data_IF_467903359925
#
_entry.id   IF_467903359925
#
_cell.length_a   1.000
_cell.length_b   1.000
_cell.length_c   1.000
_cell.angle_alpha   90.00
_cell.angle_beta   90.00
_cell.angle_gamma   90.00
#
_symmetry.space_group_name_H-M   'P 1'
#
loop_
_entity.id
_entity.type
_entity.pdbx_description
1 polymer ?
#
# COMPACT_ATOMS: atom_id res chain seq x y z
N UNK A 1 17.85 57.25 36.62
CA UNK A 1 16.67 57.80 35.67
C UNK A 1 17.21 58.01 34.23
N UNK A 2 16.75 58.07 33.36
CA UNK A 2 16.89 58.44 31.71
C UNK A 2 18.46 57.50 30.87
N UNK A 3 18.13 56.54 30.15
CA UNK A 3 18.67 55.97 28.58
C UNK A 3 18.66 57.28 27.94
N UNK A 4 19.50 57.63 26.66
CA UNK A 4 19.01 56.78 25.22
C UNK A 4 19.78 55.97 24.84
N UNK A 5 19.79 54.60 24.28
CA UNK A 5 19.58 53.83 22.83
C UNK A 5 19.31 55.22 21.76
N UNK A 6 20.26 54.55 21.25
CA UNK A 6 20.40 55.33 19.87
C UNK A 6 20.24 53.97 18.41
N UNK A 7 19.37 54.14 17.74
CA UNK A 7 18.76 54.17 16.22
C UNK A 7 19.74 52.38 15.48
N UNK A 8 18.77 51.48 15.84
CA UNK A 8 18.69 50.78 14.78
C UNK A 8 17.39 50.83 14.31
N UNK A 9 16.54 51.53 13.61
CA UNK A 9 15.34 51.59 13.49
C UNK A 9 15.62 51.53 11.59
N UNK A 10 16.23 50.29 11.12
CA UNK A 10 15.90 49.85 9.58
C UNK A 10 14.75 50.17 8.99
N UNK A 11 14.29 50.85 8.33
CA UNK A 11 12.99 51.06 8.08
C UNK A 11 12.25 50.21 7.22
N UNK A 12 11.45 49.12 7.95
CA UNK A 12 10.28 48.46 8.11
C UNK A 12 9.82 48.81 6.61
N UNK A 13 9.99 48.31 5.39
CA UNK A 13 9.14 48.77 3.95
C UNK A 13 7.52 48.46 4.39
N UNK A 14 6.75 49.20 4.06
CA UNK A 14 5.65 49.03 4.64
C UNK A 14 4.75 48.28 3.73
N UNK A 15 4.36 47.00 4.73
CA UNK A 15 3.82 45.87 4.97
C UNK A 15 2.66 46.18 3.63
N UNK A 16 2.30 45.43 2.55
CA UNK A 16 1.21 45.29 1.68
C UNK A 16 -0.07 45.06 2.07
N UNK A 17 -0.46 45.36 2.09
CA UNK A 17 -2.31 45.20 2.68
C UNK A 17 -2.40 44.12 1.57
N UNK A 18 -2.30 43.10 1.94
CA UNK A 18 -2.84 41.44 1.77
C UNK A 18 -3.76 41.57 2.35
N UNK A 19 -4.59 40.67 0.74
CA UNK A 19 -5.93 40.87 0.73
C UNK A 19 -6.35 38.92 0.63
N UNK A 20 -5.60 38.20 0.44
CA UNK A 20 -5.97 37.22 1.05
C UNK A 20 -4.65 36.43 1.27
N UNK A 21 -4.00 35.59 1.95
CA UNK A 21 -3.13 34.84 2.29
C UNK A 21 -2.39 34.39 1.80
N UNK A 22 -3.07 34.12 0.48
CA UNK A 22 -2.04 33.12 -0.56
C UNK A 22 -1.18 34.22 -1.60
N UNK A 23 -1.25 35.40 -1.19
CA UNK A 23 -1.00 36.51 -1.99
C UNK A 23 0.51 36.68 -0.78
N UNK A 24 0.07 36.44 0.36
CA UNK A 24 1.18 36.72 1.17
C UNK A 24 2.21 35.60 1.00
N UNK A 25 1.51 34.43 0.59
CA UNK A 25 2.90 33.12 0.62
C UNK A 25 3.43 33.47 -0.54
N UNK A 26 3.33 34.21 -1.88
CA UNK A 26 3.37 34.16 -2.60
C UNK A 26 4.86 35.33 -2.85
N UNK A 27 4.91 36.35 -1.46
CA UNK A 27 5.46 37.48 -1.07
C UNK A 27 6.70 36.80 -0.58
N UNK A 28 5.98 35.61 0.57
CA UNK A 28 6.83 35.33 1.44
C UNK A 28 7.80 34.17 0.53
N UNK A 29 7.52 33.51 -0.15
CA UNK A 29 8.48 32.66 -1.17
C UNK A 29 9.72 33.56 -1.99
N UNK A 30 9.06 34.77 -2.22
CA UNK A 30 10.40 35.61 -3.36
C UNK A 30 11.98 36.04 -2.17
N UNK A 31 11.23 35.76 -0.96
CA UNK A 31 12.49 36.59 0.24
C UNK A 31 13.49 35.37 -0.26
N UNK A 32 14.85 35.82 -0.26
CA UNK A 32 15.97 34.47 -0.52
C UNK A 32 16.31 33.73 0.70
N UNK A 33 15.79 34.19 2.16
CA UNK A 33 15.94 33.74 3.45
C UNK A 33 14.64 33.27 3.71
N UNK A 34 13.67 33.13 3.11
CA UNK A 34 12.84 32.12 3.68
C UNK A 34 12.49 30.78 4.25
N UNK A 35 11.79 30.14 5.48
CA UNK A 35 11.79 29.18 5.75
C UNK A 35 11.62 28.00 4.74
N UNK A 36 11.15 28.41 3.35
CA UNK A 36 11.28 27.24 2.20
C UNK A 36 12.54 27.70 1.41
N UNK A 37 13.31 28.64 1.67
CA UNK A 37 14.26 28.47 0.86
C UNK A 37 15.45 27.85 1.58
N UNK A 38 15.55 27.97 3.20
CA UNK A 38 16.43 26.85 3.82
C UNK A 38 15.74 25.56 3.89
N UNK A 39 14.50 24.96 4.05
CA UNK A 39 14.26 23.62 3.81
C UNK A 39 14.93 23.29 2.27
N UNK A 40 14.40 23.81 1.40
CA UNK A 40 15.18 23.89 -0.24
C UNK A 40 17.07 23.51 0.03
N UNK A 41 17.51 24.89 0.48
CA UNK A 41 18.97 24.24 0.82
C UNK A 41 19.11 23.19 1.67
N UNK A 42 18.44 23.10 2.89
CA UNK A 42 19.00 22.02 3.71
C UNK A 42 18.62 20.60 3.24
N UNK A 43 17.49 20.53 2.55
CA UNK A 43 17.57 19.24 1.29
C UNK A 43 18.55 18.47 0.95
N UNK A 44 19.32 19.95 -0.26
CA UNK A 44 20.69 19.79 -0.85
C UNK A 44 21.65 19.76 -0.09
N UNK A 45 21.69 20.11 1.23
CA UNK A 45 22.77 19.91 1.95
C UNK A 45 22.57 19.23 2.97
N UNK A 46 22.23 18.31 2.92
CA UNK A 46 21.63 17.18 4.32
C UNK A 46 23.45 16.17 3.76
N UNK A 47 24.22 15.73 5.00
CA UNK A 47 24.97 14.80 4.43
C UNK A 47 24.47 13.51 4.00
N UNK A 48 24.55 13.44 2.64
CA UNK A 48 24.47 11.95 2.48
C UNK A 48 24.77 10.99 3.30
N UNK A 49 23.18 10.23 3.61
CA UNK A 49 23.27 9.13 4.20
C UNK A 49 24.37 7.87 3.82
N UNK A 50 25.22 7.46 4.02
CA UNK A 50 25.67 6.66 3.72
C UNK A 50 25.17 5.25 3.23
N UNK A 51 24.85 5.01 1.93
CA UNK A 51 24.05 3.99 1.10
C UNK A 51 24.40 3.14 1.78
N UNK A 52 23.26 2.55 2.66
CA UNK A 52 23.17 0.67 3.42
C UNK A 52 23.32 -0.13 1.59
N UNK A 53 24.50 -1.26 1.48
CA UNK A 53 24.89 -1.66 0.65
C UNK A 53 23.92 -2.59 0.30
N UNK A 54 23.35 -1.73 -1.10
CA UNK A 54 22.09 -2.50 -1.75
C UNK A 54 22.60 -4.28 -2.25
N UNK A 55 22.25 -5.13 -1.59
CA UNK A 55 22.68 -6.39 -1.99
C UNK A 55 21.92 -6.22 -3.38
N UNK A 56 22.14 -6.95 -5.01
CA UNK A 56 21.40 -6.75 -5.58
C UNK A 56 20.64 -7.46 -6.01
N UNK A 57 19.24 -7.83 -6.13
CA UNK A 57 18.15 -9.14 -6.33
C UNK A 57 18.50 -9.87 -7.34
N UNK A 58 18.99 -11.46 -6.79
CA UNK A 58 19.19 -12.13 -7.41
C UNK A 58 18.01 -12.84 -7.83
N UNK A 59 17.07 -12.71 -7.87
CA UNK A 59 15.65 -13.41 -8.10
C UNK A 59 14.49 -12.20 -7.97
N UNK A 60 14.16 -11.58 -9.63
CA UNK A 60 13.48 -10.20 -9.80
C UNK A 60 12.10 -11.13 -10.11
N UNK A 61 11.13 -10.19 -9.53
CA UNK A 61 9.52 -10.91 -9.97
C UNK A 61 8.69 -9.52 -9.82
N UNK A 62 8.51 -8.43 -11.04
CA UNK A 62 8.60 -7.74 -11.48
C UNK A 62 6.99 -7.50 -11.51
N UNK A 63 6.47 -8.78 -12.01
CA UNK A 63 5.24 -8.72 -12.35
C UNK A 63 4.07 -10.17 -11.64
N UNK A 64 3.36 -9.87 -11.50
CA UNK A 64 2.47 -11.19 -10.90
C UNK A 64 2.72 -12.52 -11.86
N UNK A 65 2.79 -12.58 -13.08
CA UNK A 65 3.15 -13.44 -14.17
C UNK A 65 4.33 -14.13 -13.54
N UNK A 66 5.52 -13.31 -13.49
CA UNK A 66 6.93 -13.90 -13.32
C UNK A 66 6.72 -14.51 -11.93
N UNK A 67 5.73 -14.59 -10.70
CA UNK A 67 6.06 -15.12 -9.87
C UNK A 67 5.38 -16.73 -9.90
N UNK A 68 4.23 -16.43 -10.58
CA UNK A 68 3.05 -17.93 -11.10
C UNK A 68 4.24 -18.44 -11.76
N UNK A 69 5.14 -18.07 -13.17
CA UNK A 69 5.77 -18.92 -13.83
C UNK A 69 7.18 -19.75 -12.63
N UNK A 70 7.39 -18.76 -11.65
CA UNK A 70 8.55 -19.21 -10.87
C UNK A 70 7.48 -20.23 -10.14
N UNK A 71 6.32 -19.98 -9.72
CA UNK A 71 5.65 -20.94 -8.86
C UNK A 71 5.63 -22.74 -9.65
N UNK A 72 4.67 -22.64 -10.52
CA UNK A 72 5.10 -23.57 -11.57
C UNK A 72 6.38 -24.00 -11.84
N UNK A 73 7.35 -23.85 -11.44
CA UNK A 73 8.69 -24.44 -12.25
C UNK A 73 9.37 -25.37 -10.70
N UNK A 74 8.52 -24.51 -9.71
CA UNK A 74 9.18 -25.54 -8.39
C UNK A 74 7.84 -26.72 -8.23
N UNK A 75 6.81 -27.04 -9.40
CA UNK A 75 6.05 -27.99 -9.16
C UNK A 75 6.48 -28.86 -11.08
N UNK A 76 7.32 -29.73 -10.68
CA UNK A 76 7.44 -30.76 -11.84
C UNK A 76 6.16 -31.20 -12.67
N UNK A 77 5.42 -31.50 -11.81
CA UNK A 77 4.10 -31.77 -12.02
C UNK A 77 3.08 -31.40 -13.00
N UNK A 78 3.17 -30.05 -12.71
CA UNK A 78 2.41 -29.03 -13.99
C UNK A 78 3.19 -28.87 -15.19
N UNK A 79 4.47 -29.26 -15.60
CA UNK A 79 4.72 -29.18 -16.80
C UNK A 79 3.86 -29.68 -17.86
N UNK A 80 3.66 -31.36 -17.55
CA UNK A 80 2.62 -31.76 -18.68
C UNK A 80 1.11 -31.22 -19.00
N UNK A 81 0.63 -30.33 -17.72
CA UNK A 81 -0.81 -29.87 -18.13
C UNK A 81 -0.35 -28.18 -18.83
N UNK A 82 0.70 -27.91 -18.64
CA UNK A 82 1.30 -26.67 -19.18
C UNK A 82 1.72 -26.81 -20.75
N UNK A 83 1.90 -28.17 -21.24
CA UNK A 83 2.51 -28.57 -22.16
C UNK A 83 0.95 -29.22 -23.43
N UNK A 84 -0.20 -29.28 -22.35
CA UNK A 84 -1.30 -29.69 -23.30
C UNK A 84 -1.95 -28.60 -23.40
N UNK A 85 -1.67 -27.76 -22.77
CA UNK A 85 -3.15 -26.40 -22.82
C UNK A 85 -2.02 -24.98 -23.83
N UNK A 86 -0.48 -25.49 -24.11
CA UNK A 86 0.08 -24.38 -25.00
C UNK A 86 0.46 -23.32 -24.30
N UNK A 87 1.46 -22.74 -24.95
CA UNK A 87 1.89 -21.35 -24.64
C UNK A 87 1.30 -20.36 -24.32
N UNK A 88 0.48 -20.06 -25.26
CA UNK A 88 -0.83 -18.87 -25.16
C UNK A 88 -2.02 -18.94 -23.67
N UNK A 89 -2.23 -19.97 -23.59
CA UNK A 89 -3.09 -20.00 -23.02
C UNK A 89 -2.26 -20.29 -21.49
N UNK A 90 -1.33 -20.90 -21.26
CA UNK A 90 -0.46 -20.27 -19.76
C UNK A 90 0.21 -19.35 -19.50
N UNK A 91 0.54 -18.61 -20.80
CA UNK A 91 0.47 -17.11 -20.60
C UNK A 91 -0.56 -16.34 -20.32
N UNK A 92 -1.42 -16.51 -20.68
CA UNK A 92 -3.17 -16.00 -20.07
C UNK A 92 -3.36 -15.96 -19.04
N UNK A 93 -3.04 -17.27 -18.39
CA UNK A 93 -3.74 -18.23 -16.81
C UNK A 93 -2.49 -17.49 -16.16
N UNK A 94 -1.37 -17.47 -16.26
CA UNK A 94 0.17 -16.51 -16.07
C UNK A 94 -0.03 -14.68 -15.35
N UNK A 95 -0.88 -14.32 -16.84
CA UNK A 95 -1.13 -12.58 -16.78
C UNK A 95 -2.59 -13.07 -15.74
N UNK A 96 -2.90 -13.59 -15.36
CA UNK A 96 -4.35 -13.91 -14.89
C UNK A 96 -5.56 -13.42 -15.91
N UNK A 97 -5.06 -13.50 -16.90
CA UNK A 97 -6.45 -13.39 -18.01
C UNK A 97 -7.33 -14.41 -18.18
N UNK A 98 -7.89 -14.88 -17.31
CA UNK A 98 -8.41 -16.49 -16.98
C UNK A 98 -9.82 -16.02 -17.94
N UNK A 99 -10.43 -14.76 -18.39
CA UNK A 99 -11.63 -14.77 -19.18
C UNK A 99 -11.49 -15.00 -20.57
N UNK A 100 -10.22 -15.25 -21.16
CA UNK A 100 -9.99 -15.47 -22.29
C UNK A 100 -9.42 -17.12 -22.15
N UNK A 101 -9.69 -17.93 -21.22
CA UNK A 101 -9.25 -19.64 -20.95
C UNK A 101 -10.60 -20.36 -20.69
N UNK A 102 -11.13 -21.24 -21.58
CA UNK A 102 -11.88 -21.96 -21.82
C UNK A 102 -12.61 -22.88 -20.34
N UNK A 103 -13.60 -22.65 -19.31
CA UNK A 103 -13.28 -23.09 -18.60
C UNK A 103 -13.53 -25.25 -18.54
N UNK A 104 -14.17 -25.16 -19.77
CA UNK A 104 -13.84 -27.08 -19.72
C UNK A 104 -12.29 -27.36 -19.66
N UNK A 105 -11.72 -26.32 -19.94
CA UNK A 105 -10.36 -27.12 -20.05
C UNK A 105 -9.34 -27.67 -18.34
N UNK A 106 -10.71 -26.88 -17.66
CA UNK A 106 -10.39 -27.70 -16.23
C UNK A 106 -10.94 -28.77 -15.71
N UNK A 107 -11.48 -29.64 -16.49
CA UNK A 107 -12.47 -31.03 -16.84
C UNK A 107 -11.54 -31.61 -17.88
N UNK A 108 -11.21 -31.79 -18.81
CA UNK A 108 -10.45 -31.72 -19.97
C UNK A 108 -9.15 -32.07 -19.88
N UNK A 109 -8.63 -31.55 -19.08
CA UNK A 109 -6.95 -31.57 -18.32
C UNK A 109 -6.73 -31.78 -16.99
N UNK A 110 -5.98 -32.53 -16.78
CA UNK A 110 -5.80 -33.88 -15.55
C UNK A 110 -5.18 -32.50 -15.08
N UNK A 111 -5.43 -31.73 -13.60
CA UNK A 111 -4.15 -31.04 -12.92
C UNK A 111 -4.29 -29.39 -13.26
N UNK A 112 -5.35 -29.07 -14.17
CA UNK A 112 -5.56 -27.95 -14.33
C UNK A 112 -6.12 -27.09 -13.04
N UNK A 113 -7.34 -27.90 -12.42
CA UNK A 113 -7.40 -26.96 -11.39
C UNK A 113 -5.86 -26.77 -10.46
N UNK A 114 -5.13 -27.82 -9.65
CA UNK A 114 -3.89 -27.51 -9.39
C UNK A 114 -2.97 -26.33 -9.45
N UNK A 115 -2.82 -26.33 -10.90
CA UNK A 115 -1.95 -25.41 -11.98
C UNK A 115 -2.90 -23.61 -11.88
N UNK A 116 -4.34 -23.71 -11.91
CA UNK A 116 -4.51 -22.33 -11.96
C UNK A 116 -4.59 -22.37 -10.20
N UNK A 117 -4.93 -22.46 -8.92
CA UNK A 117 -4.37 -23.09 -7.99
C UNK A 117 -3.70 -22.35 -7.47
N UNK A 118 -2.26 -22.80 -7.88
CA UNK A 118 -0.94 -22.59 -7.86
C UNK A 118 -0.76 -20.92 -8.12
N UNK A 119 -1.35 -20.65 -9.52
CA UNK A 119 -1.46 -19.19 -10.38
C UNK A 119 -2.13 -18.53 -9.16
N UNK A 120 -3.27 -18.46 -8.50
CA UNK A 120 -4.07 -17.74 -7.97
C UNK A 120 -3.15 -17.50 -6.34
N UNK A 121 -2.68 -18.21 -5.82
CA UNK A 121 -1.92 -18.27 -4.68
C UNK A 121 -1.00 -17.58 -4.77
N UNK A 122 -0.31 -17.65 -5.93
CA UNK A 122 1.34 -16.95 -6.27
C UNK A 122 0.82 -15.29 -6.41
N UNK A 123 -0.03 -15.37 -7.34
CA UNK A 123 -0.65 -13.89 -7.24
C UNK A 123 -1.16 -13.10 -5.94
N UNK A 124 -1.82 -13.97 -5.09
CA UNK A 124 -2.37 -13.19 -3.63
C UNK A 124 -1.17 -12.80 -2.83
N UNK A 125 0.14 -14.33 -2.55
CA UNK A 125 1.62 -13.88 -2.26
C UNK A 125 2.01 -12.70 -2.53
N UNK A 126 2.08 -12.41 -3.66
CA UNK A 126 3.16 -11.83 -4.58
C UNK A 126 2.62 -9.96 -4.36
N UNK A 127 1.11 -10.01 -4.06
CA UNK A 127 0.49 -8.70 -4.16
C UNK A 127 0.61 -8.34 -2.14
N UNK A 128 0.43 -9.13 -1.61
CA UNK A 128 0.99 -9.01 -0.02
C UNK A 128 1.83 -8.63 0.18
N UNK A 129 2.94 -9.23 -0.97
CA UNK A 129 4.68 -8.87 -0.52
C UNK A 129 4.98 -7.53 -1.16
N UNK A 130 3.50 -6.80 -1.86
CA UNK A 130 4.53 -5.66 -2.44
C UNK A 130 3.66 -4.39 -1.14
N UNK A 131 2.31 -5.00 -0.90
CA UNK A 131 1.77 -4.00 -0.11
C UNK A 131 2.31 -4.06 1.01
N UNK A 132 3.05 -5.02 1.57
CA UNK A 132 3.88 -4.91 3.12
C UNK A 132 4.96 -3.72 3.06
N UNK A 133 5.82 -3.75 1.55
CA UNK A 133 6.77 -2.92 1.30
C UNK A 133 6.66 -1.69 1.04
N UNK A 134 5.51 -1.65 0.08
CA UNK A 134 4.97 -0.26 0.29
C UNK A 134 4.39 0.75 1.65
N UNK A 135 3.56 -0.34 2.55
CA UNK A 135 3.08 0.44 3.70
C UNK A 135 4.68 0.51 4.47
N UNK A 136 5.66 -0.75 4.64
CA UNK A 136 6.84 0.03 5.29
C UNK A 136 7.55 1.42 4.73
N UNK A 137 7.55 1.65 4.17
CA UNK A 137 7.74 3.44 3.78
C UNK A 137 6.72 4.30 4.48
N UNK A 138 5.74 3.94 3.97
CA UNK A 138 4.75 5.43 5.07
C UNK A 138 4.63 5.08 6.69
N UNK A 139 5.53 3.96 7.49
CA UNK A 139 5.48 3.36 8.84
C UNK A 139 6.68 4.75 8.90
N UNK A 140 7.86 4.24 7.90
CA UNK A 140 8.87 5.12 8.06
C UNK A 140 8.92 6.36 8.49
N UNK A 141 8.33 7.09 7.42
CA UNK A 141 8.11 8.77 7.29
C UNK A 141 6.71 9.10 8.53
N UNK A 142 5.84 7.78 9.29
CA UNK A 142 5.45 8.17 10.51
C UNK A 142 6.70 8.35 11.55
N UNK A 143 7.05 7.39 11.41
CA UNK A 143 7.96 7.15 12.98
C UNK A 143 9.11 8.29 12.39
N UNK A 144 9.55 9.50 11.37
CA UNK A 144 10.16 10.09 11.31
C UNK A 144 9.20 11.72 11.90
N UNK A 145 8.54 11.92 11.46
CA UNK A 145 7.37 12.85 12.11
C UNK A 145 7.08 12.67 13.45
N UNK A 146 7.42 11.98 14.28
CA UNK A 146 6.87 11.37 15.58
C UNK A 146 8.04 11.70 16.01
N UNK A 147 9.01 11.42 15.72
CA UNK A 147 10.37 11.52 16.50
C UNK A 147 10.98 13.22 16.77
N UNK A 148 10.52 13.92 15.04
CA UNK A 148 10.33 15.39 15.40
C UNK A 148 9.96 15.79 16.49
N UNK A 149 7.92 15.48 16.10
CA UNK A 149 7.57 15.94 17.26
C UNK A 149 7.86 15.80 18.28
N UNK A 150 8.07 14.64 19.04
CA UNK A 150 8.37 14.24 20.47
C UNK A 150 9.76 15.19 20.76
N UNK A 151 11.18 15.21 19.98
CA UNK A 151 12.18 16.28 20.42
C UNK A 151 11.33 17.77 20.75
N UNK A 152 10.79 18.30 19.69
CA UNK A 152 10.31 19.46 19.44
C UNK A 152 9.71 19.72 21.18
N UNK A 153 8.90 18.83 21.39
CA UNK A 153 7.81 19.22 22.44
C UNK A 153 9.13 18.41 24.07
N UNK A 154 9.62 17.71 24.05
CA UNK A 154 10.96 17.76 25.33
C UNK A 154 11.79 19.12 25.25
N UNK A 155 11.98 19.59 24.23
CA UNK A 155 12.43 21.00 24.01
C UNK A 155 11.79 22.01 24.57
N UNK A 156 10.56 21.99 24.56
CA UNK A 156 9.25 23.13 24.71
C UNK A 156 8.90 22.57 26.80
N UNK A 157 9.38 21.56 26.87
CA UNK A 157 9.19 21.67 28.41
C UNK A 157 10.29 21.62 29.33
N UNK A 158 11.91 21.61 28.11
CA UNK A 158 13.13 21.90 28.69
C UNK A 158 13.36 23.34 28.99
N UNK A 159 12.76 24.15 28.38
CA UNK A 159 12.65 25.64 28.37
C UNK A 159 11.90 26.48 29.13
N UNK A 160 10.52 25.39 29.35
CA UNK A 160 9.34 25.61 30.75
C UNK A 160 8.44 26.65 29.81
N UNK A 161 8.52 26.28 28.28
CA UNK A 161 7.10 26.62 27.51
C UNK A 161 5.88 26.06 27.78
N UNK A 162 6.33 24.32 27.83
CA UNK A 162 5.25 23.51 27.92
C UNK A 162 5.67 22.82 29.64
N UNK A 163 4.47 22.30 29.66
CA UNK A 163 4.29 21.26 30.58
C UNK A 163 4.79 19.50 30.07
N UNK A 164 4.74 19.01 31.09
CA UNK A 164 4.87 16.96 30.56
C UNK A 164 4.25 16.76 30.16
N UNK A 165 3.24 17.36 30.58
CA UNK A 165 1.53 16.84 29.95
C UNK A 165 1.33 17.08 28.60
N UNK A 166 1.47 18.48 28.28
CA UNK A 166 1.53 18.65 26.62
C UNK A 166 2.41 18.24 25.85
N UNK A 167 3.54 17.34 26.42
CA UNK A 167 4.30 16.89 25.70
C UNK A 167 4.00 15.22 25.39
N UNK A 168 3.23 14.92 26.19
CA UNK A 168 2.88 13.18 26.75
C UNK A 168 2.08 12.77 25.43
N UNK A 169 1.25 13.22 24.30
CA UNK A 169 0.73 12.89 23.36
C UNK A 169 1.78 12.59 22.47
N UNK A 170 2.66 13.43 22.13
CA UNK A 170 4.12 13.09 21.48
C UNK A 170 5.02 12.01 21.60
N UNK A 171 5.31 11.93 22.96
CA UNK A 171 5.45 10.86 23.48
C UNK A 171 4.78 9.57 23.07
N UNK A 172 3.47 9.49 23.88
CA UNK A 172 2.81 8.42 22.91
C UNK A 172 2.66 8.08 21.60
N UNK A 173 2.96 8.76 20.80
CA UNK A 173 2.53 8.75 19.25
C UNK A 173 3.88 8.17 18.76
N UNK A 174 5.13 8.66 19.24
CA UNK A 174 6.43 8.00 19.17
C UNK A 174 6.32 6.55 19.14
N UNK A 175 6.05 6.39 20.44
CA UNK A 175 5.72 4.52 20.91
C UNK A 175 4.86 3.98 20.14
N UNK A 176 3.81 4.42 19.84
CA UNK A 176 3.06 3.65 18.63
C UNK A 176 3.77 3.70 17.87
N UNK A 177 4.39 4.71 16.76
CA UNK A 177 5.01 4.90 15.32
C UNK A 177 6.31 3.71 15.53
N UNK A 178 7.16 3.36 16.68
CA UNK A 178 8.12 2.68 16.60
C UNK A 178 7.31 0.85 16.79
N UNK A 179 6.54 0.93 17.48
CA UNK A 179 5.96 -0.46 17.30
C UNK A 179 4.88 -0.58 16.02
N UNK A 180 4.58 0.16 15.29
CA UNK A 180 4.48 0.16 13.95
C UNK A 180 5.17 -0.65 12.74
N UNK A 181 6.34 0.38 13.06
CA UNK A 181 7.60 -0.02 12.31
C UNK A 181 7.53 -1.22 12.23
N UNK A 182 8.05 -2.05 13.50
CA UNK A 182 8.30 -3.29 13.90
C UNK A 182 7.68 -4.25 13.12
N UNK A 183 6.06 -3.84 13.51
CA UNK A 183 4.94 -4.95 13.28
C UNK A 183 5.28 -5.29 11.10
N UNK A 184 5.26 -3.32 10.59
CA UNK A 184 5.17 -3.62 9.25
C UNK A 184 6.94 -4.20 8.74
N UNK A 185 8.14 -4.03 9.58
CA UNK A 185 8.86 -4.75 9.21
C UNK A 185 9.27 -6.67 9.33
N UNK A 186 8.41 -7.29 10.57
CA UNK A 186 7.69 -8.07 10.18
C UNK A 186 6.80 -9.19 9.48
N UNK A 187 5.99 -7.89 9.09
CA UNK A 187 5.20 -8.17 7.89
C UNK A 187 6.00 -8.44 6.26
N UNK A 188 6.78 -7.44 5.81
CA UNK A 188 7.88 -8.04 5.05
C UNK A 188 8.45 -8.95 5.22
N UNK A 189 8.94 -9.12 6.08
CA UNK A 189 9.75 -10.46 6.38
C UNK A 189 8.76 -11.95 6.07
N UNK A 190 7.99 -11.78 6.78
CA UNK A 190 6.67 -12.93 6.78
C UNK A 190 6.27 -12.99 4.91
N UNK A 191 6.03 -11.80 4.58
CA UNK A 191 5.79 -11.61 2.77
C UNK A 191 6.67 -12.16 2.39
N UNK A 192 7.67 -12.07 2.17
CA UNK A 192 9.09 -12.95 1.59
C UNK A 192 9.53 -14.18 2.18
N UNK A 193 9.45 -14.46 3.16
CA UNK A 193 9.20 -16.08 3.50
C UNK A 193 7.89 -16.76 3.11
N UNK A 194 7.01 -15.95 2.85
CA UNK A 194 6.02 -16.64 2.35
C UNK A 194 5.72 -16.93 0.80
N UNK A 195 6.39 -16.00 0.12
CA UNK A 195 7.15 -15.76 -1.05
C UNK A 195 8.30 -17.19 -1.22
N UNK A 196 8.90 -17.25 -0.67
CA UNK A 196 10.09 -18.33 -0.84
C UNK A 196 9.32 -19.77 -0.43
N UNK A 197 8.87 -19.64 0.04
CA UNK A 197 8.30 -21.06 1.07
C UNK A 197 7.30 -21.72 -0.10
N UNK A 198 6.14 -20.64 -1.24
CA UNK A 198 5.51 -20.95 -2.29
C UNK A 198 6.49 -21.48 -3.63
N UNK A 199 7.57 -20.63 -3.35
CA UNK A 199 8.73 -21.00 -4.82
C UNK A 199 9.17 -22.37 -4.23
N UNK A 200 9.39 -22.93 -3.25
CA UNK A 200 9.61 -24.20 -2.80
C UNK A 200 12.03 -23.50 -2.52
N UNK A 201 12.02 -22.64 -1.98
CA UNK A 201 13.31 -21.75 -2.11
C UNK A 201 13.96 -21.58 -1.01
N UNK A 202 13.23 -22.44 0.43
CA UNK A 202 13.12 -21.80 1.94
C UNK A 202 14.73 -22.33 2.12
N UNK A 203 14.95 -21.70 2.51
CA UNK A 203 17.08 -22.19 3.15
C UNK A 203 18.07 -21.97 2.06
N UNK A 204 17.27 -21.08 0.59
CA UNK A 204 18.58 -20.87 0.11
C UNK A 204 18.54 -19.21 -0.17
N UNK A 205 19.54 -18.89 0.08
CA UNK A 205 19.73 -17.09 -0.37
C UNK A 205 19.84 -16.30 -1.74
N UNK A 206 18.06 -16.16 -1.11
CA UNK A 206 17.33 -15.57 -2.48
C UNK A 206 16.98 -14.14 -2.18
N UNK A 207 17.83 -13.27 -2.71
CA UNK A 207 17.14 -11.68 -2.33
C UNK A 207 16.13 -11.35 -3.70
N UNK A 208 15.14 -11.14 -2.63
CA UNK A 208 13.69 -10.84 -3.75
C UNK A 208 13.71 -9.33 -4.13
N UNK A 209 13.81 -9.01 -5.76
CA UNK A 209 13.30 -7.83 -6.49
C UNK A 209 11.70 -7.37 -6.75
N UNK A 210 10.97 -7.12 -5.77
CA UNK A 210 9.73 -6.52 -6.01
C UNK A 210 9.69 -5.18 -6.85
N UNK A 211 8.29 -5.47 -7.38
CA UNK A 211 8.00 -3.79 -7.33
C UNK A 211 7.57 -2.55 -6.43
N UNK A 212 7.90 -1.87 -7.04
CA UNK A 212 7.91 -0.54 -5.59
C UNK A 212 5.99 0.02 -5.59
N UNK A 213 5.23 -0.17 -6.33
CA UNK A 213 4.02 -0.06 -6.65
C UNK A 213 2.88 -1.71 -7.37
N UNK A 214 2.23 -1.25 -7.31
CA UNK A 214 0.87 -2.23 -7.65
C UNK A 214 0.96 -2.11 -9.21
N UNK A 215 0.43 -3.15 -10.09
CA UNK A 215 -0.24 -2.75 -11.07
C UNK A 215 -1.35 -1.72 -11.54
N UNK A 216 -1.25 -0.89 -12.57
CA UNK A 216 -2.31 -0.17 -12.22
C UNK A 216 -4.18 -0.99 -12.37
N UNK A 217 -4.60 -0.25 -10.81
CA UNK A 217 -5.58 0.04 -10.63
C UNK A 217 -6.71 0.21 -11.95
N UNK A 218 -7.71 -0.63 -11.84
CA UNK A 218 -8.66 -0.96 -13.29
C UNK A 218 -9.97 0.30 -12.81
N UNK A 219 -10.08 1.25 -13.47
CA UNK A 219 -11.05 2.60 -13.31
C UNK A 219 -12.52 1.70 -13.29
N UNK A 220 -13.14 0.64 -13.64
CA UNK A 220 -14.50 0.09 -13.60
C UNK A 220 -14.26 -1.15 -13.47
N UNK A 221 -15.07 -1.61 -11.99
CA UNK A 221 -15.39 -3.20 -12.01
C UNK A 221 -15.73 -3.89 -13.29
N UNK A 222 -15.79 -5.06 -13.13
CA UNK A 222 -16.60 -6.35 -13.83
C UNK A 222 -17.93 -6.10 -13.24
N UNK A 223 -18.89 -5.39 -13.97
CA UNK A 223 -20.59 -5.16 -14.40
C UNK A 223 -21.08 -6.34 -13.29
N UNK A 224 -22.21 -6.29 -12.88
CA UNK A 224 -22.69 -7.63 -12.19
C UNK A 224 -23.34 -8.37 -13.59
N UNK A 225 -23.95 -7.54 -14.93
CA UNK A 225 -24.05 -8.47 -15.52
C UNK A 225 -23.43 -9.24 -16.27
N UNK A 226 -22.21 -8.89 -16.53
CA UNK A 226 -20.93 -9.29 -17.47
C UNK A 226 -20.86 -10.64 -16.73
N UNK A 227 -20.68 -10.63 -15.08
CA UNK A 227 -20.38 -11.68 -14.60
C UNK A 227 -21.18 -12.57 -14.28
N UNK A 228 -22.60 -12.20 -14.22
CA UNK A 228 -23.79 -13.09 -14.36
C UNK A 228 -23.86 -13.97 -15.62
N UNK A 229 -23.51 -13.54 -16.72
CA UNK A 229 -23.38 -13.88 -17.92
C UNK A 229 -22.51 -15.17 -18.00
N UNK A 230 -21.50 -14.55 -17.43
CA UNK A 230 -19.89 -15.41 -17.83
C UNK A 230 -20.45 -17.37 -16.69
N UNK A 231 -20.51 -16.55 -15.32
CA UNK A 231 -21.32 -17.54 -14.54
C UNK A 231 -22.33 -18.54 -15.03
N UNK A 232 -23.48 -18.11 -15.86
CA UNK A 232 -24.13 -18.98 -16.46
C UNK A 232 -23.53 -20.12 -17.42
N UNK A 233 -22.71 -19.30 -18.42
CA UNK A 233 -21.79 -19.82 -19.22
C UNK A 233 -21.17 -21.14 -18.73
N UNK A 234 -20.67 -21.12 -17.42
CA UNK A 234 -20.27 -21.55 -16.67
C UNK A 234 -20.46 -22.84 -16.20
N UNK A 235 -21.61 -22.62 -15.30
CA UNK A 235 -22.94 -23.36 -14.98
C UNK A 235 -23.15 -24.79 -15.94
N UNK A 236 -23.23 -24.40 -16.98
CA UNK A 236 -23.95 -25.54 -17.60
C UNK A 236 -22.39 -26.28 -18.30
N UNK A 237 -21.48 -26.20 -17.68
CA UNK A 237 -20.43 -27.17 -17.88
C UNK A 237 -19.57 -27.74 -16.83
N UNK A 238 -20.55 -27.75 -15.40
CA UNK A 238 -20.21 -28.19 -14.23
C UNK A 238 -21.04 -29.09 -13.74
N UNK A 239 -20.24 -30.15 -13.44
CA UNK A 239 -21.18 -31.47 -12.72
C UNK A 239 -22.04 -30.69 -11.44
N UNK A 240 -23.71 -31.41 -11.24
CA UNK A 240 -24.35 -30.56 -10.62
C UNK A 240 -23.97 -30.11 -9.01
N UNK A 241 -23.32 -31.06 -8.58
CA UNK A 241 -22.70 -30.64 -7.05
C UNK A 241 -21.68 -29.83 -7.44
N UNK A 242 -20.40 -29.58 -7.80
CA UNK A 242 -19.76 -28.40 -8.22
C UNK A 242 -20.40 -27.55 -8.66
N UNK A 243 -21.45 -27.55 -9.59
CA UNK A 243 -22.12 -25.92 -10.24
C UNK A 243 -22.64 -25.42 -8.90
N UNK A 244 -23.52 -26.08 -7.82
CA UNK A 244 -24.34 -25.16 -6.87
C UNK A 244 -23.15 -25.09 -5.75
N UNK A 245 -21.78 -25.63 -5.65
CA UNK A 245 -20.94 -24.99 -5.10
C UNK A 245 -20.13 -23.90 -5.17
N UNK A 246 -19.90 -24.14 -6.10
CA UNK A 246 -19.48 -22.84 -7.56
C UNK A 246 -20.12 -21.78 -7.59
N UNK A 247 -21.31 -21.94 -7.53
CA UNK A 247 -22.41 -20.91 -7.64
C UNK A 247 -22.99 -20.00 -6.72
N UNK A 248 -22.19 -20.41 -5.21
CA UNK A 248 -22.24 -20.06 -3.83
C UNK A 248 -20.69 -18.85 -3.94
N UNK A 249 -19.90 -20.08 -4.03
CA UNK A 249 -18.55 -19.36 -4.14
C UNK A 249 -18.50 -18.24 -5.09
N UNK A 250 -18.96 -17.82 -6.19
CA UNK A 250 -18.53 -16.96 -7.18
C UNK A 250 -19.76 -16.20 -6.67
N UNK A 251 -20.71 -16.30 -5.99
CA UNK A 251 -21.70 -14.92 -5.54
C UNK A 251 -20.83 -14.18 -4.58
N UNK A 252 -20.48 -14.87 -3.85
CA UNK A 252 -19.28 -14.35 -2.62
C UNK A 252 -18.18 -13.44 -3.22
N UNK A 253 -17.64 -14.58 -4.08
CA UNK A 253 -16.49 -14.00 -4.50
C UNK A 253 -16.83 -12.62 -5.75
N UNK A 254 -17.62 -12.31 -6.19
CA UNK A 254 -18.18 -10.65 -7.05
C UNK A 254 -18.60 -9.93 -6.00
N UNK A 255 -19.05 -10.02 -4.97
CA UNK A 255 -19.49 -9.46 -3.90
C UNK A 255 -18.34 -8.59 -3.07
N UNK A 256 -17.39 -9.56 -2.67
CA UNK A 256 -16.53 -9.42 -2.12
C UNK A 256 -15.28 -8.45 -3.07
N UNK A 257 -15.22 -8.58 -4.36
CA UNK A 257 -14.36 -7.86 -5.51
C UNK A 257 -14.91 -6.67 -5.46
N UNK A 258 -16.42 -6.68 -5.89
CA UNK A 258 -16.95 -5.49 -5.78
C UNK A 258 -16.79 -4.50 -5.25
N UNK A 259 -16.99 -4.82 -3.87
CA UNK A 259 -17.59 -3.80 -2.97
C UNK A 259 -15.17 -3.54 -2.42
N UNK A 260 -14.67 -4.80 -2.62
CA UNK A 260 -13.26 -4.30 -2.60
C UNK A 260 -12.62 -3.01 -3.56
N UNK A 261 -13.45 -3.32 -4.94
CA UNK A 261 -12.82 -2.42 -5.89
C UNK A 261 -13.36 -1.04 -5.53
N UNK A 262 -14.85 -1.06 -5.28
CA UNK A 262 -15.38 0.37 -4.34
C UNK A 262 -14.60 1.20 -3.38
N UNK A 263 -13.98 0.17 -2.22
CA UNK A 263 -13.26 0.98 -1.31
C UNK A 263 -12.09 1.25 -1.63
N UNK A 264 -11.48 0.53 -2.77
CA UNK A 264 -10.09 1.19 -3.59
C UNK A 264 -9.83 2.41 -3.93
N UNK A 265 -11.14 2.27 -4.70
CA UNK A 265 -11.65 3.67 -5.97
C UNK A 265 -12.03 4.51 -5.18
N UNK A 266 -12.60 4.47 -3.94
CA UNK A 266 -13.16 5.68 -3.04
C UNK A 266 -11.73 5.95 -1.90
N UNK A 267 -11.22 5.45 -1.77
CA UNK A 267 -9.53 5.91 -1.07
C UNK A 267 -8.63 6.67 -2.14
N UNK A 268 -8.18 6.14 -3.30
CA UNK A 268 -7.46 6.37 -4.26
C UNK A 268 -8.07 8.12 -4.89
N UNK A 269 -9.56 8.01 -5.24
CA UNK A 269 -9.84 9.21 -5.67
C UNK A 269 -10.19 10.59 -4.93
N UNK A 270 -10.82 9.61 -3.93
CA UNK A 270 -11.94 10.80 -2.80
C UNK A 270 -10.41 10.80 -1.88
N UNK A 271 -10.39 9.75 -0.74
CA UNK A 271 -9.99 9.91 0.69
C UNK A 271 -7.94 10.67 0.77
N UNK A 272 -7.44 10.12 -0.54
CA UNK A 272 -5.94 10.69 -0.92
C UNK A 272 -6.37 11.77 -1.76
N UNK A 273 -6.70 12.28 -2.42
CA UNK A 273 -7.10 13.48 -3.07
C UNK A 273 -6.96 14.28 -2.32
N UNK A 274 -8.43 14.29 -1.40
CA UNK A 274 -8.42 15.51 -0.31
C UNK A 274 -7.70 15.52 0.61
N UNK A 275 -6.75 13.98 0.86
CA UNK A 275 -5.26 14.20 2.24
C UNK A 275 -4.34 15.05 1.52
N UNK A 276 -3.82 14.76 0.78
CA UNK A 276 -3.37 15.75 -0.42
C UNK A 276 -3.15 17.37 -0.54
N UNK A 277 -4.57 17.71 -0.65
CA UNK A 277 -5.24 19.12 -0.59
C UNK A 277 -5.18 19.21 0.65
N UNK A 278 -5.21 19.05 1.85
CA UNK A 278 -4.94 19.24 2.95
C UNK A 278 -3.74 19.23 3.59
N UNK A 279 -2.74 18.91 2.62
CA UNK A 279 -0.78 19.05 3.12
C UNK A 279 -0.86 19.61 2.30
N UNK A 280 -1.21 20.11 1.17
CA UNK A 280 -0.59 21.26 0.28
C UNK A 280 -1.03 22.71 1.17
N UNK A 281 -2.07 22.68 1.65
CA UNK A 281 -2.79 23.63 2.06
C UNK A 281 -2.06 24.04 3.49
N UNK A 282 -1.91 22.76 4.13
CA UNK A 282 -1.30 23.11 5.96
C UNK A 282 0.32 23.32 5.50
N UNK A 283 1.28 22.93 4.48
CA UNK A 283 2.24 23.65 3.96
C UNK A 283 2.32 25.28 4.02
N UNK A 284 1.22 25.47 3.09
CA UNK A 284 1.11 27.20 2.92
C UNK A 284 1.09 27.68 4.02
N UNK A 285 -0.36 27.42 4.51
CA UNK A 285 -0.72 27.96 6.13
C UNK A 285 0.77 27.98 7.16
N UNK A 286 1.33 27.11 7.34
CA UNK A 286 2.16 27.03 8.02
C UNK A 286 3.63 28.15 7.60
N UNK A 287 3.90 28.03 6.51
CA UNK A 287 4.78 29.18 5.73
C UNK A 287 4.19 30.61 5.94
N UNK A 288 3.04 30.57 5.92
CA UNK A 288 2.17 32.18 6.32
C UNK A 288 1.97 32.44 7.77
N UNK A 289 2.86 31.76 8.79
CA UNK A 289 2.82 32.02 9.97
C UNK A 289 0.93 31.15 10.65
N UNK A 290 0.32 30.65 10.06
CA UNK A 290 -1.11 30.52 10.31
C UNK A 290 -1.21 29.14 10.73
N UNK A 291 -0.66 28.06 10.77
CA UNK A 291 -0.34 26.84 11.34
C UNK A 291 1.15 26.87 11.88
N UNK A 292 0.84 25.98 12.76
CA UNK A 292 1.97 25.86 13.90
C UNK A 292 2.80 24.33 13.24
N UNK A 293 4.26 24.22 13.46
CA UNK A 293 4.72 23.33 13.19
C UNK A 293 4.22 21.42 13.47
N UNK A 294 3.56 22.00 14.72
CA UNK A 294 2.67 20.61 15.29
C UNK A 294 1.73 20.40 14.54
N UNK A 295 0.70 20.72 13.82
CA UNK A 295 0.11 21.15 12.59
C UNK A 295 -0.02 20.58 11.66
N UNK A 296 1.46 20.93 10.89
CA UNK A 296 2.14 20.10 10.11
C UNK A 296 2.72 18.91 10.38
N UNK A 297 3.39 18.39 10.97
CA UNK A 297 4.31 16.97 11.48
C UNK A 297 2.56 16.04 12.02
N UNK A 298 1.27 16.80 12.59
CA UNK A 298 0.34 15.88 13.03
C UNK A 298 -0.26 15.84 11.06
N UNK A 299 -0.65 16.89 10.09
CA UNK A 299 -0.61 16.39 8.96
C UNK A 299 0.14 15.51 8.13
N UNK A 300 1.23 14.92 8.13
CA UNK A 300 2.02 14.66 7.60
C UNK A 300 1.85 12.79 8.14
N UNK A 301 1.69 12.49 9.55
CA UNK A 301 1.20 11.04 10.11
C UNK A 301 0.04 10.87 9.35
N UNK A 302 -0.70 11.92 9.33
CA UNK A 302 -2.22 11.99 8.88
C UNK A 302 -2.32 11.23 7.87
N UNK A 303 -1.17 11.85 6.81
CA UNK A 303 -1.29 11.54 5.09
C UNK A 303 -0.62 10.20 4.91
N UNK A 304 0.55 9.51 6.05
CA UNK A 304 0.91 8.37 6.02
C UNK A 304 0.00 7.11 6.08
N UNK A 305 -1.12 7.58 7.33
CA UNK A 305 -1.79 6.57 7.88
C UNK A 305 -3.01 7.00 6.94
N UNK A 306 -3.56 7.12 5.68
CA UNK A 306 -4.38 7.36 4.39
C UNK A 306 -3.49 6.66 3.89
N UNK A 307 -2.39 7.02 3.06
CA UNK A 307 -1.47 6.29 2.16
C UNK A 307 -1.35 4.63 2.46
N UNK A 308 -1.22 4.48 4.01
CA UNK A 308 -1.33 3.01 4.16
C UNK A 308 -2.69 2.15 3.95
N UNK A 309 -4.23 2.94 4.38
CA UNK A 309 -5.38 2.63 4.17
C UNK A 309 -5.88 2.47 2.97
N UNK A 310 -5.16 2.96 1.88
CA UNK A 310 -5.51 2.86 0.33
C UNK A 310 -4.25 1.79 -0.13
N UNK A 311 -3.42 1.76 0.87
CA UNK A 311 -2.59 0.40 0.54
C UNK A 311 -2.79 -1.12 0.73
N UNK A 312 -3.72 -1.11 1.76
CA UNK A 312 -4.44 -2.10 2.01
C UNK A 312 -5.95 -2.06 1.15
N UNK A 313 -6.59 -1.42 0.81
CA UNK A 313 -7.79 -1.14 0.59
C UNK A 313 -7.69 -2.35 -1.20
N UNK A 314 -6.32 -1.54 -2.10
CA UNK A 314 -5.92 -1.91 -3.32
C UNK A 314 -5.24 -3.41 -3.24
N UNK A 315 -4.44 -3.70 -1.98
CA UNK A 315 -4.21 -5.11 -1.42
C UNK A 315 -5.27 -5.79 -1.64
N UNK A 316 -6.27 -5.56 -0.76
CA UNK A 316 -7.85 -6.49 -0.67
C UNK A 316 -8.47 -6.41 -2.14
N UNK A 317 -8.20 -5.65 -3.37
CA UNK A 317 -9.36 -5.59 -4.10
C UNK A 317 -8.41 -6.37 -4.87
N UNK A 318 -7.29 -6.52 -4.99
CA UNK A 318 -6.26 -7.22 -6.04
C UNK A 318 -6.74 -9.00 -5.46
N UNK A 319 -6.23 -8.72 -4.31
CA UNK A 319 -6.71 -10.49 -4.20
C UNK A 319 -8.24 -10.98 -3.73
N UNK A 320 -8.70 -10.30 -4.50
CA UNK A 320 -10.44 -10.40 -4.50
C UNK A 320 -10.88 -10.83 -5.80
N UNK A 321 -9.60 -9.96 -6.55
CA UNK A 321 -9.82 -10.54 -8.28
C UNK A 321 -9.00 -11.93 -8.37
N UNK A 322 -8.12 -12.11 -7.49
CA UNK A 322 -7.77 -13.33 -7.85
C UNK A 322 -8.92 -14.57 -7.24
N UNK A 323 -9.43 -14.37 -6.40
CA UNK A 323 -10.33 -15.28 -6.23
C UNK A 323 -11.61 -15.42 -7.11
N UNK A 324 -12.29 -14.05 -7.45
CA UNK A 324 -13.24 -13.71 -8.38
C UNK A 324 -12.69 -14.59 -9.64
N UNK A 325 -11.20 -14.42 -10.03
CA UNK A 325 -11.03 -14.93 -11.48
C UNK A 325 -11.00 -16.61 -11.37
N UNK A 326 -10.78 -16.77 -10.14
CA UNK A 326 -10.54 -18.64 -9.72
C UNK A 326 -12.25 -19.21 -9.75
N UNK A 327 -12.88 -18.74 -9.01
CA UNK A 327 -14.51 -19.07 -8.78
C UNK A 327 -14.72 -19.24 -10.57
N UNK A 328 -14.95 -18.01 -11.23
CA UNK A 328 -15.20 -18.16 -12.91
C UNK A 328 -14.36 -18.83 -13.71
N UNK A 329 -13.59 -19.52 -13.26
CA UNK A 329 -12.88 -20.81 -13.83
C UNK A 329 -13.94 -22.33 -13.41
N UNK A 330 -14.44 -22.34 -12.19
CA UNK A 330 -14.90 -23.52 -11.73
C UNK A 330 -14.17 -23.54 -10.42
N UNK A 331 -13.33 -23.21 -9.89
CA UNK A 331 -12.94 -23.59 -8.31
C UNK A 331 -13.57 -22.66 -7.50
N UNK A 332 -13.22 -23.38 -6.41
CA UNK A 332 -13.43 -22.41 -4.71
C UNK A 332 -12.84 -21.98 -4.26
N UNK A 333 -12.04 -20.87 -3.74
CA UNK A 333 -11.12 -20.54 -2.71
C UNK A 333 -11.58 -21.05 -1.68
N UNK A 334 -10.44 -21.70 -0.66
CA UNK A 334 -10.60 -22.28 0.63
C UNK A 334 -11.10 -21.07 1.73
N UNK A 335 -10.58 -20.07 1.24
CA UNK A 335 -10.59 -18.97 2.24
C UNK A 335 -10.76 -17.54 1.12
N UNK A 336 -11.65 -16.73 1.73
CA UNK A 336 -12.10 -15.97 0.91
C UNK A 336 -11.23 -14.73 1.61
N UNK A 337 -10.99 -13.60 0.66
CA UNK A 337 -9.95 -12.13 1.23
C UNK A 337 -11.18 -11.26 2.70
N UNK A 338 -10.66 -10.91 3.26
CA UNK A 338 -11.50 -10.28 4.57
C UNK A 338 -11.57 -8.61 4.17
N UNK A 339 -11.61 -7.90 3.67
CA UNK A 339 -11.47 -6.44 3.87
C UNK A 339 -11.36 -5.85 4.87
N UNK A 340 -10.42 -5.26 4.74
CA UNK A 340 -10.30 -3.87 6.08
C UNK A 340 -9.73 -4.70 6.90
N UNK A 341 -8.76 -6.51 7.01
CA UNK A 341 -8.70 -7.36 7.91
C UNK A 341 -6.83 -6.22 8.62
N UNK A 342 -6.52 -5.68 7.71
CA UNK A 342 -5.50 -4.63 8.52
C UNK A 342 -5.49 -4.75 10.27
N UNK A 343 -6.72 -4.56 10.99
CA UNK A 343 -6.36 -4.70 12.08
C UNK A 343 -6.79 -5.57 12.87
N UNK A 344 -7.06 -6.89 12.44
CA UNK A 344 -8.36 -7.67 13.11
C UNK A 344 -7.31 -9.44 12.76
N UNK A 345 -6.39 -9.53 12.48
CA UNK A 345 -5.80 -10.71 12.02
C UNK A 345 -4.66 -10.51 12.71
N UNK A 346 -4.18 -10.19 13.98
CA UNK A 346 -2.65 -9.87 14.65
C UNK A 346 -3.82 -11.28 16.23
N UNK A 347 -4.64 -12.10 15.64
CA UNK A 347 -4.66 -13.17 16.53
C UNK A 347 -4.84 -14.33 15.97
N UNK A 348 -3.97 -15.19 16.45
CA UNK A 348 -3.95 -16.75 16.26
C UNK A 348 -4.54 -17.39 17.09
N UNK A 349 -4.52 -18.73 16.69
CA UNK A 349 -6.06 -19.31 16.91
C UNK A 349 -6.53 -19.90 18.02
N UNK A 350 -7.49 -19.62 18.62
CA UNK A 350 -8.09 -19.99 19.45
C UNK A 350 -8.18 -21.68 19.38
N UNK A 351 -7.14 -22.27 19.81
CA UNK A 351 -7.97 -23.35 20.53
C UNK A 351 -8.32 -23.45 22.30
N UNK A 352 -9.50 -24.23 22.32
CA UNK A 352 -9.68 -24.82 23.11
C UNK A 352 -11.25 -25.44 23.15
#
# INVERSE_FOLDING_TARGET
MLLPLGAWAQAAGEAPKLQDWRAANDAVAQFKRGHIDLLKWESKNLPEVPAVPQTKPNLVLMAPADVVRQAWRAHPELARVQSILGADVVQRVADGRLEAVDPSLQRRVDDMGELLEVAADARKIWIEAVAARKALRFRETALISAEAGNELGARMVSVGNWSPLQASPFQLTLSTARMDLSRAQLAVAQADGALLKLLKLAGTPAVLGLPSEFPEFPGEAMAREAWAQRLDALQGQLPQMDAVQNRVASQMAFDVYSTGHGLARINRDEVLKVRRFITEETVLHYNGMLKSVWDLLGEVRNQAVAEIDAIDAERDFWRAEADLQWTLQGGAPTKFVSLGGGSADAGGPAAH
#
